data_IF_684099181518
#
_entry.id   IF_684099181518
#
_cell.length_a   1.000
_cell.length_b   1.000
_cell.length_c   1.000
_cell.angle_alpha   90.00
_cell.angle_beta   90.00
_cell.angle_gamma   90.00
#
_symmetry.space_group_name_H-M   'P 1'
#
loop_
_entity.id
_entity.type
_entity.pdbx_description
1 polymer ?
#
# COMPACT_ATOMS: atom_id res chain seq x y z
N UNK A 1 1.94 10.73 1.51
CA UNK A 1 1.73 10.08 -0.28
C UNK A 1 0.63 8.95 -0.79
N UNK A 2 0.53 8.66 -1.48
CA UNK A 2 -0.86 7.62 -2.08
C UNK A 2 0.53 6.40 -1.69
N UNK A 3 1.50 6.64 -2.34
CA UNK A 3 2.88 5.40 -2.17
C UNK A 3 3.34 5.17 -0.88
N UNK A 4 3.31 5.93 0.00
CA UNK A 4 3.75 5.90 1.95
C UNK A 4 2.69 4.92 1.89
N UNK A 5 1.38 4.92 1.56
CA UNK A 5 0.36 4.17 2.17
C UNK A 5 0.71 2.32 2.56
N UNK A 6 1.60 2.30 1.98
CA UNK A 6 2.15 0.66 1.26
C UNK A 6 3.24 0.55 2.61
N UNK A 7 4.27 1.65 3.06
CA UNK A 7 4.62 1.62 4.32
C UNK A 7 4.05 1.51 5.90
N UNK A 8 2.81 1.88 6.02
CA UNK A 8 2.28 2.40 6.97
C UNK A 8 1.37 1.12 6.87
N UNK A 9 0.64 0.06 5.94
CA UNK A 9 0.43 -1.06 6.18
C UNK A 9 1.04 -1.86 6.24
N UNK A 10 2.26 -2.00 5.80
CA UNK A 10 3.69 -2.97 6.35
C UNK A 10 3.77 -2.94 7.66
N UNK A 11 3.71 -1.06 7.92
CA UNK A 11 4.16 -1.91 9.82
C UNK A 11 3.15 -2.42 10.42
N UNK A 12 1.68 -2.12 10.17
CA UNK A 12 0.53 -2.28 10.83
C UNK A 12 0.62 -3.95 10.27
N UNK A 13 0.94 -4.69 9.69
CA UNK A 13 1.07 -6.17 9.44
C UNK A 13 1.89 -6.61 10.17
N UNK A 14 3.19 -6.12 10.53
CA UNK A 14 4.16 -6.39 11.14
C UNK A 14 4.04 -6.79 12.53
N UNK A 15 3.10 -5.35 13.08
CA UNK A 15 2.54 -5.55 14.52
C UNK A 15 1.44 -6.25 14.76
N UNK A 16 0.46 -7.04 13.68
CA UNK A 16 -0.24 -7.64 13.81
C UNK A 16 0.34 -9.57 14.27
N UNK A 17 -0.28 -10.47 15.28
CA UNK A 17 -0.16 -11.28 15.82
C UNK A 17 0.28 -12.56 14.36
N UNK A 18 -0.39 -12.50 13.29
CA UNK A 18 -0.21 -13.57 12.09
C UNK A 18 0.85 -12.93 11.26
N UNK A 19 1.65 -11.51 10.92
CA UNK A 19 2.78 -11.23 10.53
C UNK A 19 3.83 -10.45 11.39
N UNK A 20 3.65 -11.07 12.69
CA UNK A 20 4.85 -10.39 12.64
C UNK A 20 6.42 -11.06 12.95
N UNK A 21 6.29 -12.42 12.08
CA UNK A 21 7.76 -13.26 11.92
C UNK A 21 7.66 -13.08 10.21
N UNK A 22 7.08 -12.17 9.54
CA UNK A 22 7.70 -11.83 8.31
C UNK A 22 8.32 -10.76 8.19
N UNK A 23 9.07 -11.03 7.18
CA UNK A 23 9.87 -10.21 6.79
C UNK A 23 9.10 -8.85 5.67
N UNK A 24 9.86 -8.02 6.42
CA UNK A 24 9.27 -6.43 5.73
C UNK A 24 8.78 -6.74 4.72
N UNK A 25 10.00 -6.86 3.35
CA UNK A 25 9.98 -7.06 2.38
C UNK A 25 9.06 -7.97 1.93
N UNK A 26 8.91 -9.18 2.17
CA UNK A 26 7.41 -9.85 1.51
C UNK A 26 6.20 -9.57 2.13
N UNK A 27 6.02 -8.91 3.27
CA UNK A 27 4.82 -8.07 3.42
C UNK A 27 4.51 -7.02 2.32
N UNK A 28 5.56 -6.38 2.57
CA UNK A 28 5.32 -5.29 1.05
C UNK A 28 5.23 -6.00 -0.18
N UNK A 29 5.81 -7.09 -0.28
CA UNK A 29 5.50 -7.38 -2.27
C UNK A 29 4.08 -8.17 -2.28
N UNK A 30 3.51 -8.53 -0.86
CA UNK A 30 1.99 -9.25 -0.50
C UNK A 30 1.26 -7.94 -1.10
N UNK A 31 1.64 -6.95 -0.05
CA UNK A 31 0.80 -5.70 -0.64
C UNK A 31 0.83 -4.88 -1.60
N UNK A 32 2.11 -5.18 -2.64
CA UNK A 32 1.59 -4.73 -4.24
C UNK A 32 0.97 -5.41 -4.89
N UNK A 33 1.25 -7.32 -4.39
CA UNK A 33 0.55 -7.74 -5.62
C UNK A 33 -1.10 -7.99 -4.96
N UNK A 34 -1.53 -7.45 -4.18
CA UNK A 34 -2.84 -6.97 -3.50
C UNK A 34 -3.81 -6.13 -3.52
N UNK A 35 -2.52 -4.99 -3.35
CA UNK A 35 -3.27 -3.71 -3.60
C UNK A 35 -3.20 -2.65 -5.01
N UNK A 36 -3.98 -3.12 -5.42
CA UNK A 36 -4.22 -2.80 -7.42
C UNK A 36 -4.23 -0.50 -7.51
N UNK A 37 -4.80 0.03 -6.63
CA UNK A 37 -5.13 1.57 -6.53
C UNK A 37 -5.33 1.96 -4.94
N UNK A 38 -4.17 2.56 -4.79
CA UNK A 38 -4.45 3.69 -3.36
C UNK A 38 -5.06 5.32 -3.58
N UNK A 39 -6.19 5.67 -3.30
CA UNK A 39 -6.59 6.99 -3.73
C UNK A 39 -6.22 7.32 -2.02
N UNK A 40 -5.40 8.57 -2.19
CA UNK A 40 -5.16 9.65 -1.54
C UNK A 40 -6.04 10.89 -0.63
N UNK A 41 -6.80 10.61 0.10
CA UNK A 41 -8.04 12.13 0.41
C UNK A 41 -7.00 12.64 1.34
N UNK A 42 -7.71 14.76 1.09
CA UNK A 42 -7.13 15.11 1.89
C UNK A 42 -8.96 16.23 2.44
N UNK A 43 -8.73 16.61 3.09
CA UNK A 43 -9.55 17.79 3.37
C UNK A 43 -9.01 19.17 3.07
N UNK A 44 -9.27 19.61 2.02
CA UNK A 44 -9.39 20.93 1.56
C UNK A 44 -10.60 21.88 1.23
N UNK A 45 -10.60 23.01 2.39
CA UNK A 45 -11.90 23.80 2.37
C UNK A 45 -13.03 23.16 3.03
N UNK A 46 -12.60 22.44 4.03
CA UNK A 46 -13.74 21.43 4.76
C UNK A 46 -14.50 20.27 3.85
N UNK A 47 -13.85 20.25 2.80
CA UNK A 47 -14.66 19.25 1.74
C UNK A 47 -13.39 18.21 1.24
N UNK A 48 -13.52 16.33 1.46
CA UNK A 48 -12.44 15.87 0.97
C UNK A 48 -12.74 15.71 -0.36
N UNK A 49 -11.00 15.47 -1.20
CA UNK A 49 -10.67 15.62 -2.19
C UNK A 49 -10.05 14.77 -2.26
N UNK A 50 -9.75 14.19 -3.20
CA UNK A 50 -8.38 13.32 -3.92
C UNK A 50 -7.29 14.02 -4.11
N UNK A 51 -6.65 13.72 -3.76
CA UNK A 51 -5.46 14.31 -3.67
C UNK A 51 -4.24 13.93 -4.67
N UNK A 52 -4.04 12.61 -4.51
CA UNK A 52 -3.68 11.82 -5.40
C UNK A 52 -3.70 10.02 -5.48
N UNK A 53 -3.48 9.70 -7.22
CA UNK A 53 -3.79 8.29 -7.27
C UNK A 53 -2.55 7.52 -7.42
N UNK A 54 -2.39 6.69 -6.60
CA UNK A 54 -1.42 5.78 -7.03
C UNK A 54 -1.72 4.05 -7.45
N UNK A 55 -1.30 4.19 -8.54
CA UNK A 55 -1.63 2.76 -9.80
C UNK A 55 -0.66 2.21 -10.76
N UNK A 56 -0.13 1.00 -10.70
CA UNK A 56 0.63 0.72 -11.45
C UNK A 56 0.74 -0.61 -11.22
N UNK A 57 -0.14 -1.32 -12.83
CA UNK A 57 -0.57 -1.94 -13.34
C UNK A 57 0.99 -3.56 -13.96
N UNK A 58 2.03 -2.34 -14.22
CA UNK A 58 3.40 -3.39 -14.45
C UNK A 58 3.61 -4.18 -13.60
N UNK A 59 4.16 -3.60 -12.36
CA UNK A 59 4.63 -4.38 -11.13
C UNK A 59 3.40 -5.63 -11.04
N UNK A 60 2.20 -5.41 -11.06
CA UNK A 60 1.51 -6.56 -11.13
C UNK A 60 1.38 -7.53 -12.02
N UNK A 61 1.73 -7.34 -13.33
CA UNK A 61 1.91 -7.87 -14.23
C UNK A 61 3.31 -8.98 -14.32
N UNK A 62 4.42 -8.24 -13.43
CA UNK A 62 5.78 -9.38 -13.48
C UNK A 62 5.33 -10.95 -12.81
N UNK A 63 5.66 -11.47 -13.55
CA UNK A 63 5.77 -13.24 -12.75
C UNK A 63 6.25 -13.41 -11.87
N UNK A 64 5.83 -13.82 -10.78
CA UNK A 64 6.97 -14.42 -10.13
C UNK A 64 8.12 -15.64 -10.58
N UNK A 65 8.96 -15.14 -10.63
CA UNK A 65 10.23 -16.38 -11.36
C UNK A 65 10.55 -17.25 -10.07
#
# INVERSE_FOLDING_TARGET
SAALAFEQLTLLVRESEGGRDLPREDIRALLHLLVDVVVQMKKVDGRFRVTEIWHDPLRKRQPGD
#
